data_IF_585696226475
#
_entry.id   IF_585696226475
#
_cell.length_a   1.000
_cell.length_b   1.000
_cell.length_c   1.000
_cell.angle_alpha   90.00
_cell.angle_beta   90.00
_cell.angle_gamma   90.00
#
_symmetry.space_group_name_H-M   'P 1'
#
loop_
_entity.id
_entity.type
_entity.pdbx_description
1 polymer ?
#
# COMPACT_ATOMS: atom_id res chain seq x y z
N UNK A 1 12.13 -21.44 23.80
CA UNK A 1 13.25 -20.62 22.67
C UNK A 1 13.05 -18.81 23.00
N UNK A 2 14.10 -18.60 23.24
CA UNK A 2 14.55 -16.82 23.27
C UNK A 2 14.99 -16.54 21.96
N UNK A 3 14.47 -15.59 21.11
CA UNK A 3 15.31 -14.91 20.37
C UNK A 3 15.73 -13.41 20.60
N UNK A 4 16.92 -13.02 19.85
CA UNK A 4 17.54 -12.10 20.20
C UNK A 4 17.93 -10.82 19.20
N UNK A 5 17.33 -10.16 18.83
CA UNK A 5 17.07 -8.94 18.26
C UNK A 5 17.90 -7.80 18.06
N UNK A 6 18.83 -7.97 16.93
CA UNK A 6 20.03 -6.69 16.80
C UNK A 6 19.79 -5.65 16.18
N UNK A 7 19.71 -4.54 17.02
CA UNK A 7 19.37 -3.24 16.48
C UNK A 7 19.76 -2.14 16.80
N UNK A 8 20.83 -1.39 16.24
CA UNK A 8 21.54 -0.28 16.05
C UNK A 8 22.30 0.03 17.72
N UNK A 9 23.18 -1.39 17.43
CA UNK A 9 24.81 -1.72 18.49
C UNK A 9 24.29 -2.34 20.00
N UNK A 10 22.32 -2.49 19.94
CA UNK A 10 21.75 -3.40 21.20
C UNK A 10 21.27 -4.52 21.38
N UNK A 11 21.10 -5.59 22.09
CA UNK A 11 20.04 -6.47 21.35
C UNK A 11 18.71 -6.56 22.27
N UNK A 12 17.97 -7.21 22.09
CA UNK A 12 16.62 -7.35 23.13
C UNK A 12 16.44 -8.78 22.48
N UNK A 13 15.98 -9.33 24.42
CA UNK A 13 15.30 -10.59 23.91
C UNK A 13 13.88 -10.79 23.82
N UNK A 14 13.50 -11.85 23.26
CA UNK A 14 12.20 -11.75 23.22
C UNK A 14 11.49 -13.19 23.31
N UNK A 15 10.95 -13.65 23.59
CA UNK A 15 9.98 -15.10 23.67
C UNK A 15 9.35 -15.34 22.45
N UNK A 16 8.53 -14.13 22.43
CA UNK A 16 7.73 -14.31 20.91
C UNK A 16 7.76 -12.84 19.96
N UNK A 17 8.59 -12.93 18.75
CA UNK A 17 8.14 -12.32 17.80
C UNK A 17 6.84 -11.92 16.83
N UNK A 18 6.81 -10.62 16.11
CA UNK A 18 5.54 -10.25 15.42
C UNK A 18 6.06 -9.87 14.10
N UNK A 19 6.42 -10.30 13.16
CA UNK A 19 7.12 -9.66 11.76
C UNK A 19 6.00 -9.16 11.13
N UNK A 20 5.95 -7.59 11.40
CA UNK A 20 4.95 -7.12 10.69
C UNK A 20 4.99 -5.86 9.54
N UNK A 21 6.46 -6.20 8.93
CA UNK A 21 7.70 -5.70 7.97
C UNK A 21 6.53 -5.14 6.52
N UNK A 22 5.31 -5.22 5.96
CA UNK A 22 4.71 -5.57 5.13
C UNK A 22 5.43 -5.79 3.77
N UNK A 23 5.87 -4.47 2.63
CA UNK A 23 6.23 -4.72 1.63
C UNK A 23 8.07 -4.06 1.91
N UNK A 24 8.34 -4.00 3.11
CA UNK A 24 10.01 -3.82 3.73
C UNK A 24 10.51 -4.95 4.11
N UNK A 25 10.06 -5.95 3.98
CA UNK A 25 11.12 -7.07 4.48
C UNK A 25 12.49 -7.47 3.87
N UNK A 26 13.50 -7.37 4.65
CA UNK A 26 14.43 -7.85 3.43
C UNK A 26 14.78 -9.17 3.91
N UNK A 27 15.89 -9.63 4.15
CA UNK A 27 16.88 -10.88 3.83
C UNK A 27 16.57 -11.57 5.59
N UNK A 28 16.16 -10.66 6.39
CA UNK A 28 16.24 -11.05 8.01
C UNK A 28 14.14 -11.54 8.29
N UNK A 29 13.50 -11.22 7.43
CA UNK A 29 12.53 -11.83 6.96
C UNK A 29 12.42 -13.34 6.38
N UNK A 30 13.47 -13.77 6.13
CA UNK A 30 13.56 -15.01 5.84
C UNK A 30 12.66 -15.86 4.72
N UNK A 31 12.12 -16.46 4.98
CA UNK A 31 10.92 -16.96 4.33
C UNK A 31 9.80 -16.11 3.73
N UNK A 32 9.46 -14.92 4.31
CA UNK A 32 8.35 -14.13 3.79
C UNK A 32 8.79 -13.22 2.80
N UNK A 33 9.93 -13.01 2.22
CA UNK A 33 10.58 -12.70 1.10
C UNK A 33 10.05 -13.52 -0.08
N UNK A 34 10.44 -14.66 0.32
CA UNK A 34 10.08 -15.31 -0.85
C UNK A 34 8.52 -15.62 -1.46
N UNK A 35 7.65 -15.48 -0.67
CA UNK A 35 6.10 -15.18 -0.88
C UNK A 35 5.52 -13.97 -0.68
N UNK A 36 6.06 -12.76 -0.72
CA UNK A 36 5.74 -11.62 -0.53
C UNK A 36 6.81 -10.54 -2.05
N UNK A 37 5.61 -9.87 -3.03
CA UNK A 37 6.49 -9.08 -3.64
C UNK A 37 6.28 -7.58 -2.86
N UNK A 38 7.76 -6.80 -2.90
CA UNK A 38 7.55 -5.22 -2.36
C UNK A 38 7.17 -4.49 -4.40
N UNK A 39 5.75 -4.33 -3.81
CA UNK A 39 5.03 -3.06 -4.72
C UNK A 39 4.75 -1.83 -4.25
N UNK A 40 5.55 -0.86 -5.03
CA UNK A 40 5.71 0.37 -4.66
C UNK A 40 4.28 1.29 -5.74
N UNK A 41 3.81 2.31 -4.48
CA UNK A 41 2.63 2.88 -5.16
C UNK A 41 3.36 4.32 -4.47
N UNK A 42 2.72 5.35 -5.10
CA UNK A 42 2.67 7.15 -4.87
C UNK A 42 2.06 8.09 -4.53
N UNK A 43 2.15 8.57 -3.90
CA UNK A 43 1.04 9.88 -3.17
C UNK A 43 1.56 11.08 -2.80
N UNK A 44 0.88 12.11 -3.27
CA UNK A 44 0.92 13.36 -3.23
C UNK A 44 -0.38 14.11 -2.39
N UNK A 45 -0.08 14.99 -1.52
CA UNK A 45 -0.78 15.52 -0.78
C UNK A 45 -0.82 17.25 -1.14
N UNK A 46 -1.84 17.81 -1.01
CA UNK A 46 -1.45 18.81 -2.20
C UNK A 46 -1.55 20.06 -0.38
N UNK A 47 -1.46 21.42 -0.95
CA UNK A 47 -1.63 22.62 0.18
C UNK A 47 -2.61 22.87 0.88
N UNK A 48 -3.26 23.46 1.75
CA UNK A 48 -5.00 23.26 2.52
C UNK A 48 -5.12 24.14 1.64
N UNK A 49 -6.58 23.62 0.93
CA UNK A 49 -7.50 24.17 -0.17
C UNK A 49 -8.85 24.17 0.28
N UNK A 50 -9.31 24.63 1.43
CA UNK A 50 -10.98 23.94 1.72
C UNK A 50 -11.66 24.28 1.11
N UNK A 51 -11.99 25.52 0.44
CA UNK A 51 -13.13 26.08 -0.26
C UNK A 51 -12.84 25.20 -1.88
N UNK A 52 -11.51 24.92 -2.01
CA UNK A 52 -11.61 24.62 -3.33
C UNK A 52 -12.08 23.04 -3.17
N UNK A 53 -12.21 22.33 -2.51
CA UNK A 53 -12.35 20.96 -2.16
C UNK A 53 -13.62 21.45 -2.21
N UNK A 54 -14.85 22.40 -1.30
CA UNK A 54 -16.14 22.10 -0.94
C UNK A 54 -16.53 22.19 -2.81
N UNK A 55 -15.89 23.41 -3.35
CA UNK A 55 -17.06 23.21 -4.62
C UNK A 55 -16.79 22.90 -5.44
N UNK A 56 -15.50 21.77 -5.75
CA UNK A 56 -14.87 20.77 -6.51
C UNK A 56 -15.50 19.51 -6.05
N UNK A 57 -14.93 19.17 -4.93
CA UNK A 57 -14.89 17.44 -4.18
C UNK A 57 -15.78 17.59 -2.92
N UNK A 58 -17.22 17.96 -2.90
CA UNK A 58 -18.05 17.94 -1.79
C UNK A 58 -17.89 16.52 -0.85
N UNK A 59 -17.84 15.67 -1.24
CA UNK A 59 -17.63 13.79 -0.93
C UNK A 59 -16.59 14.03 0.29
N UNK A 60 -17.03 13.69 1.56
CA UNK A 60 -15.91 13.77 2.61
C UNK A 60 -15.74 11.88 2.83
N UNK A 61 -16.25 11.41 1.59
CA UNK A 61 -15.72 9.68 1.70
C UNK A 61 -14.46 9.69 0.84
N UNK A 62 -13.54 8.44 1.28
CA UNK A 62 -12.76 8.08 0.30
C UNK A 62 -13.17 7.73 -1.40
N UNK A 63 -12.66 7.76 -1.79
CA UNK A 63 -12.61 7.79 -3.61
C UNK A 63 -12.21 7.14 -4.30
N UNK A 64 -12.17 5.80 -5.19
CA UNK A 64 -12.11 4.88 -5.94
C UNK A 64 -12.45 4.99 -7.16
N UNK A 65 -11.28 4.88 -8.17
CA UNK A 65 -12.44 4.71 -9.45
C UNK A 65 -12.32 3.26 -10.30
N UNK A 66 -12.99 3.32 -10.89
CA UNK A 66 -13.37 2.29 -11.65
C UNK A 66 -12.15 1.43 -12.53
N UNK A 67 -11.31 1.80 -12.60
CA UNK A 67 -10.20 1.86 -13.39
C UNK A 67 -9.21 0.60 -12.92
N UNK A 68 -8.89 -0.37 -13.52
CA UNK A 68 -8.14 -1.49 -13.19
C UNK A 68 -6.52 -0.96 -12.32
N UNK A 69 -6.12 -0.29 -12.72
CA UNK A 69 -4.77 0.47 -12.47
C UNK A 69 -5.02 1.86 -12.16
N UNK A 70 -6.24 2.07 -11.52
CA UNK A 70 -6.79 3.88 -10.94
C UNK A 70 -6.30 4.03 -9.99
N UNK A 71 -6.39 5.46 -9.73
CA UNK A 71 -6.63 6.74 -8.16
C UNK A 71 -7.36 6.19 -7.65
N UNK A 72 -6.46 6.60 -5.95
CA UNK A 72 -7.66 6.71 -4.93
C UNK A 72 -7.19 7.87 -3.93
N UNK A 73 -8.40 8.62 -3.81
CA UNK A 73 -8.07 10.06 -2.98
C UNK A 73 -9.59 10.47 -2.15
N UNK A 74 -9.06 11.02 -1.10
CA UNK A 74 -9.58 11.22 -0.19
C UNK A 74 -9.50 12.96 0.62
N UNK A 75 -10.34 13.98 0.81
CA UNK A 75 -10.16 14.82 1.49
C UNK A 75 -9.59 14.53 3.06
N UNK A 76 -9.04 15.65 3.63
CA UNK A 76 -8.14 15.22 5.02
C UNK A 76 -8.94 16.63 6.02
N UNK A 77 -9.08 15.97 7.01
CA UNK A 77 -9.38 16.65 8.03
C UNK A 77 -8.89 17.96 7.83
N UNK A 78 -7.93 18.46 7.49
CA UNK A 78 -6.64 19.79 7.52
C UNK A 78 -7.08 20.18 6.25
N UNK A 79 -8.08 20.06 5.59
CA UNK A 79 -8.76 21.08 4.25
C UNK A 79 -7.37 20.26 3.01
N UNK A 80 -7.04 19.65 3.38
CA UNK A 80 -5.92 18.75 2.32
C UNK A 80 -6.33 18.02 1.39
N UNK A 81 -6.10 17.41 -0.09
CA UNK A 81 -6.70 16.49 -0.91
C UNK A 81 -4.93 15.41 -0.86
N UNK A 82 -5.08 14.11 -0.19
CA UNK A 82 -4.64 13.27 -0.92
C UNK A 82 -4.94 12.74 -1.87
N UNK A 83 -3.66 12.19 -3.00
CA UNK A 83 -3.94 11.46 -3.86
C UNK A 83 -3.11 10.27 -4.10
N UNK A 84 -3.44 9.38 -4.12
CA UNK A 84 -2.93 8.59 -4.66
C UNK A 84 -2.92 7.68 -6.06
N UNK A 85 -1.66 7.25 -6.42
CA UNK A 85 -1.70 6.99 -8.07
C UNK A 85 -0.35 6.24 -8.33
N UNK A 86 -0.61 4.94 -9.39
CA UNK A 86 0.78 4.40 -9.55
C UNK A 86 1.04 3.68 -8.76
N UNK A 87 1.30 1.94 -9.87
CA UNK A 87 2.20 1.07 -9.45
C UNK A 87 3.50 0.72 -9.81
N UNK A 88 4.27 0.79 -9.28
CA UNK A 88 5.45 0.04 -9.86
C UNK A 88 6.29 -1.19 -9.11
N UNK A 89 6.93 -2.41 -9.33
CA UNK A 89 7.32 -3.31 -8.83
C UNK A 89 9.05 -2.76 -8.91
N UNK A 90 9.26 -1.89 -10.05
CA UNK A 90 10.83 -1.55 -9.96
C UNK A 90 10.89 -0.38 -9.89
N UNK A 91 12.52 0.46 -9.18
CA UNK A 91 12.93 1.64 -8.93
C UNK A 91 12.04 1.98 -7.99
N UNK A 92 12.67 3.77 -7.81
CA UNK A 92 11.70 5.27 -6.85
C UNK A 92 11.78 5.97 -8.23
N UNK A 93 10.97 7.23 -7.88
CA UNK A 93 10.61 8.15 -7.93
C UNK A 93 11.11 9.21 -7.76
N UNK A 94 11.87 10.30 -8.08
CA UNK A 94 11.92 11.25 -7.03
C UNK A 94 11.03 11.84 -6.98
N UNK A 95 11.05 13.15 -5.73
CA UNK A 95 9.55 13.30 -4.99
C UNK A 95 8.81 14.24 -5.96
N UNK A 96 10.22 15.01 -6.82
CA UNK A 96 9.43 15.94 -7.56
C UNK A 96 8.43 15.45 -8.98
N UNK A 97 8.84 14.18 -9.14
CA UNK A 97 8.28 13.53 -10.52
C UNK A 97 7.11 13.04 -9.99
N UNK A 98 6.62 12.75 -8.89
CA UNK A 98 5.89 12.26 -7.58
C UNK A 98 4.33 13.54 -7.70
N UNK A 99 5.25 14.78 -7.62
CA UNK A 99 4.08 15.97 -7.36
C UNK A 99 3.91 15.93 -8.71
N UNK A 100 4.43 15.96 -10.01
CA UNK A 100 4.01 16.17 -11.16
C UNK A 100 3.14 15.24 -11.77
N UNK A 101 3.32 14.35 -11.49
CA UNK A 101 2.15 12.79 -11.60
C UNK A 101 1.36 13.56 -11.27
N UNK A 102 0.67 13.50 -10.07
CA UNK A 102 -0.29 13.91 -9.22
C UNK A 102 -0.93 14.71 -9.33
N UNK A 103 -0.42 16.00 -9.98
CA UNK A 103 -0.54 17.20 -10.03
C UNK A 103 -1.28 17.67 -11.62
N UNK A 104 -0.56 16.00 -12.81
CA UNK A 104 -1.10 15.86 -13.79
C UNK A 104 -2.15 15.29 -13.82
N UNK A 105 -2.43 14.15 -13.00
CA UNK A 105 -3.95 13.32 -13.01
C UNK A 105 -4.78 13.70 -12.49
N UNK A 106 -4.77 14.53 -11.66
CA UNK A 106 -5.72 15.27 -11.11
C UNK A 106 -6.47 16.54 -11.38
N UNK A 107 -5.28 16.66 -12.26
CA UNK A 107 -5.93 17.81 -13.82
C UNK A 107 -6.77 17.10 -14.77
N UNK A 108 -6.71 15.80 -14.61
CA UNK A 108 -7.60 15.01 -15.67
C UNK A 108 -8.80 14.49 -15.69
N UNK A 109 -8.99 14.52 -14.30
CA UNK A 109 -10.10 14.05 -13.38
C UNK A 109 -10.81 15.41 -12.88
N UNK A 110 -10.05 16.49 -12.38
CA UNK A 110 -10.58 17.38 -12.40
C UNK A 110 -10.07 18.68 -12.58
N UNK A 111 -10.58 19.06 -14.17
CA UNK A 111 -9.70 20.34 -14.68
C UNK A 111 -10.06 21.24 -14.34
N UNK A 112 -11.26 21.63 -13.73
CA UNK A 112 -11.65 23.15 -13.01
C UNK A 112 -10.72 23.41 -11.87
N UNK A 113 -11.11 22.46 -10.55
CA UNK A 113 -10.07 22.41 -9.77
C UNK A 113 -8.26 22.71 -9.93
N UNK A 114 -7.78 22.38 -10.91
CA UNK A 114 -6.96 22.19 -11.53
C UNK A 114 -6.33 23.63 -11.85
N UNK A 115 -7.32 24.39 -13.06
CA UNK A 115 -7.36 25.48 -12.61
C UNK A 115 -7.54 26.53 -11.43
N UNK A 116 -8.29 26.61 -10.85
CA UNK A 116 -8.31 27.54 -9.74
C UNK A 116 -7.27 26.79 -8.49
N UNK A 117 -7.07 25.47 -8.09
CA UNK A 117 -5.74 25.60 -7.67
C UNK A 117 -4.14 26.40 -8.59
N UNK A 118 -4.17 26.72 -9.85
CA UNK A 118 -2.84 27.74 -10.64
C UNK A 118 -3.35 29.00 -10.46
N UNK A 119 -4.46 29.05 -10.50
CA UNK A 119 -5.05 30.96 -9.88
C UNK A 119 -4.38 31.24 -8.63
N UNK A 120 -4.99 30.06 -7.83
CA UNK A 120 -4.48 30.07 -5.86
C UNK A 120 -3.23 30.07 -5.27
N UNK A 121 -2.06 29.46 -6.58
CA UNK A 121 -0.59 29.27 -6.06
C UNK A 121 -0.80 28.18 -5.53
N UNK A 122 -1.69 26.97 -5.19
CA UNK A 122 -1.96 26.07 -5.10
C UNK A 122 -0.92 24.37 -5.26
N UNK A 123 -0.72 24.15 -4.67
CA UNK A 123 0.43 23.20 -5.27
C UNK A 123 0.47 21.78 -4.47
N UNK A 124 1.22 20.75 -4.67
CA UNK A 124 1.29 19.17 -4.23
C UNK A 124 2.79 19.63 -2.87
N UNK A 125 1.83 20.02 -1.72
CA UNK A 125 2.92 20.14 -0.56
C UNK A 125 3.94 19.11 -0.32
N UNK A 126 3.44 17.79 -0.02
CA UNK A 126 4.21 16.59 -0.32
C UNK A 126 3.93 15.30 -0.93
N UNK A 127 4.87 14.76 -1.05
CA UNK A 127 4.66 13.38 -2.14
C UNK A 127 5.55 12.62 -1.60
N UNK A 128 5.57 11.08 -1.82
CA UNK A 128 6.37 10.16 -0.79
C UNK A 128 5.81 8.86 -2.17
N UNK A 129 6.71 7.92 -1.98
CA UNK A 129 6.30 6.19 -2.33
C UNK A 129 6.20 5.37 -0.91
N UNK A 130 5.45 4.44 -1.15
CA UNK A 130 5.53 3.25 0.15
C UNK A 130 5.32 1.99 -0.88
N UNK A 131 5.86 0.71 -0.47
CA UNK A 131 5.96 -0.66 -0.57
C UNK A 131 5.05 -0.89 -0.03
N UNK A 132 3.87 -1.84 -0.89
CA UNK A 132 2.99 -3.11 -0.36
C UNK A 132 3.58 -3.72 -0.52
N UNK A 133 3.63 -4.95 0.70
CA UNK A 133 3.19 -6.19 0.43
C UNK A 133 2.35 -7.44 0.06
N UNK A 134 2.46 -7.62 -1.65
CA UNK A 134 1.35 -8.91 -2.48
C UNK A 134 1.55 -10.27 -1.93
N UNK A 135 1.06 -10.66 -1.69
CA UNK A 135 0.67 -12.39 -2.27
C UNK A 135 0.19 -12.75 -3.33
N UNK A 136 0.64 -13.72 -3.47
CA UNK A 136 0.37 -13.91 -5.26
C UNK A 136 -1.18 -14.15 -5.09
N UNK A 137 -1.88 -14.35 -4.67
CA UNK A 137 -3.36 -14.85 -4.08
C UNK A 137 -3.85 -13.47 -3.30
N UNK A 138 -3.34 -12.51 -3.37
CA UNK A 138 -4.00 -11.37 -2.83
C UNK A 138 -4.48 -11.58 -0.99
N UNK A 139 -4.20 -12.68 -0.72
CA UNK A 139 -4.62 -12.79 0.89
C UNK A 139 -3.53 -12.11 1.85
N UNK A 140 -3.87 -11.87 3.09
CA UNK A 140 -2.60 -11.73 4.25
C UNK A 140 -2.63 -13.19 4.71
N UNK A 141 -0.84 -12.89 5.07
CA UNK A 141 -0.57 -14.09 5.67
C UNK A 141 -0.52 -13.97 6.92
N UNK A 142 -1.28 -14.64 7.71
CA UNK A 142 -1.23 -14.17 9.61
C UNK A 142 -1.25 -15.49 10.28
N UNK A 143 -0.55 -15.79 11.09
CA UNK A 143 0.18 -17.04 11.73
C UNK A 143 1.33 -16.77 12.06
N UNK A 144 1.58 -18.37 13.09
CA UNK A 144 2.80 -18.53 13.96
C UNK A 144 3.93 -19.37 12.08
N UNK A 145 4.97 -18.74 11.83
CA UNK A 145 6.06 -19.24 10.62
C UNK A 145 7.05 -20.34 11.81
N UNK A 146 7.51 -20.08 12.23
CA UNK A 146 8.43 -20.58 13.64
C UNK A 146 7.52 -20.97 15.24
N UNK A 147 7.92 -21.38 15.31
CA UNK A 147 7.82 -21.83 17.28
C UNK A 147 7.97 -20.50 18.35
N UNK A 148 7.25 -19.43 18.36
CA UNK A 148 7.15 -17.97 18.81
C UNK A 148 7.43 -17.38 17.69
N UNK A 149 7.95 -17.27 16.28
CA UNK A 149 7.55 -16.00 15.35
C UNK A 149 6.58 -16.54 14.54
N UNK A 150 5.96 -15.06 15.16
CA UNK A 150 4.63 -14.44 14.43
C UNK A 150 4.68 -13.68 13.22
N UNK A 151 3.79 -14.03 12.08
CA UNK A 151 4.03 -13.19 10.92
C UNK A 151 2.63 -12.54 10.48
N UNK A 152 2.74 -10.77 10.29
CA UNK A 152 1.12 -10.40 9.59
C UNK A 152 1.82 -8.99 8.66
N UNK A 153 1.62 -9.94 7.31
CA UNK A 153 1.78 -9.63 6.06
C UNK A 153 1.22 -9.52 4.78
N UNK A 154 1.61 -9.32 3.69
CA UNK A 154 0.69 -9.54 2.80
C UNK A 154 -0.44 -8.66 2.34
N UNK A 155 -1.06 -8.26 2.75
CA UNK A 155 -2.23 -7.13 2.72
C UNK A 155 -2.82 -6.42 1.20
N UNK A 156 -1.24 -6.50 0.56
CA UNK A 156 -1.45 -5.90 -0.79
C UNK A 156 -2.26 -4.75 -0.72
N UNK A 157 -1.53 -3.83 -0.40
CA UNK A 157 -2.58 -2.65 -0.08
C UNK A 157 -3.90 -1.96 0.57
N UNK A 158 -4.59 -2.66 0.92
CA UNK A 158 -5.83 -3.07 1.31
C UNK A 158 -5.53 -3.11 3.42
N UNK A 159 -4.41 -3.03 3.32
CA UNK A 159 -3.85 -3.41 5.12
C UNK A 159 -4.90 -2.19 6.09
N UNK A 160 -5.08 -1.01 5.67
CA UNK A 160 -6.15 0.18 6.82
C UNK A 160 -7.30 -0.72 7.07
N UNK A 161 -7.71 -1.14 6.27
CA UNK A 161 -9.55 -1.81 6.73
C UNK A 161 -9.36 -3.02 7.73
N UNK A 162 -7.87 -4.19 7.18
CA UNK A 162 -7.86 -5.62 7.04
C UNK A 162 -6.89 -5.91 8.51
N UNK A 163 -5.55 -5.48 8.83
CA UNK A 163 -4.38 -4.96 9.65
C UNK A 163 -5.14 -5.17 10.92
N UNK A 164 -6.29 -4.58 11.12
CA UNK A 164 -6.91 -4.48 12.94
C UNK A 164 -7.50 -5.27 13.13
N UNK A 165 -8.35 -6.36 12.02
CA UNK A 165 -8.72 -7.42 12.53
C UNK A 165 -8.47 -8.91 12.29
N UNK A 166 -7.18 -8.95 11.75
CA UNK A 166 -6.04 -9.84 11.39
C UNK A 166 -4.97 -9.53 12.56
N UNK A 167 -4.52 -8.14 12.90
CA UNK A 167 -3.73 -8.21 14.63
C UNK A 167 -4.40 -8.67 16.06
N UNK A 168 -5.85 -8.01 15.98
CA UNK A 168 -6.73 -8.98 17.13
C UNK A 168 -6.68 -10.80 16.94
N UNK A 169 -6.80 -11.26 15.62
CA UNK A 169 -6.68 -12.58 15.99
C UNK A 169 -5.77 -13.02 16.31
N UNK A 170 -4.64 -12.32 15.45
CA UNK A 170 -3.36 -12.83 15.71
C UNK A 170 -2.89 -12.80 17.53
N UNK A 171 -3.06 -11.80 17.97
CA UNK A 171 -2.75 -11.41 19.77
C UNK A 171 -3.37 -12.55 20.47
N UNK A 172 -5.25 -12.63 20.41
CA UNK A 172 -5.66 -13.72 20.51
C UNK A 172 -5.16 -15.33 20.55
N UNK A 173 -4.45 -15.86 19.57
CA UNK A 173 -3.51 -16.74 19.16
C UNK A 173 -2.51 -17.23 20.41
N UNK A 174 -1.56 -15.67 20.38
CA UNK A 174 0.00 -15.08 21.14
C UNK A 174 -0.63 -15.46 22.38
N UNK A 175 -1.94 -15.33 22.89
CA UNK A 175 -2.28 -15.23 23.69
C UNK A 175 -2.87 -16.53 24.91
N UNK A 176 -2.99 -17.67 23.46
CA UNK A 176 -3.53 -19.41 23.77
C UNK A 176 -5.13 -19.40 23.23
N UNK A 177 -5.50 -18.35 22.53
CA UNK A 177 -6.88 -19.17 22.20
C UNK A 177 -6.89 -19.60 20.99
N UNK A 178 -7.37 -20.92 21.00
CA UNK A 178 -7.51 -22.18 19.94
C UNK A 178 -8.39 -21.51 18.57
N UNK A 179 -7.78 -21.40 17.46
CA UNK A 179 -8.84 -21.26 16.54
C UNK A 179 -8.74 -19.76 16.40
N UNK A 180 -8.26 -18.94 16.73
CA UNK A 180 -8.34 -17.20 16.39
C UNK A 180 -7.68 -17.19 14.96
N UNK A 181 -6.88 -18.05 14.42
CA UNK A 181 -6.44 -18.25 12.91
C UNK A 181 -6.53 -18.75 12.50
N UNK A 182 -7.83 -19.63 12.43
CA UNK A 182 -8.54 -20.47 11.90
C UNK A 182 -8.59 -19.91 10.27
N UNK A 183 -9.43 -18.64 10.32
CA UNK A 183 -9.94 -18.34 8.67
C UNK A 183 -8.49 -18.00 8.15
N UNK A 184 -6.99 -17.68 8.25
CA UNK A 184 -6.10 -18.12 7.79
C UNK A 184 -5.38 -19.18 7.36
N UNK A 185 -5.77 -20.16 8.40
CA UNK A 185 -5.15 -21.27 7.95
C UNK A 185 -4.86 -21.87 6.81
N UNK A 186 -5.99 -21.83 6.17
CA UNK A 186 -5.88 -21.78 4.50
C UNK A 186 -4.62 -21.54 3.52
N UNK A 187 -5.04 -20.24 4.15
CA UNK A 187 -3.81 -19.60 3.08
C UNK A 187 -3.24 -19.93 2.85
N UNK A 188 -2.54 -20.46 1.39
CA UNK A 188 -1.74 -21.06 0.96
C UNK A 188 0.11 -20.15 0.85
N UNK A 189 0.93 -20.71 1.36
CA UNK A 189 2.04 -19.77 1.52
C UNK A 189 2.92 -20.56 -0.39
N UNK A 190 2.32 -19.34 -0.82
CA UNK A 190 3.14 -19.86 -2.48
C UNK A 190 4.01 -18.71 -2.75
N UNK A 191 5.02 -19.31 -3.48
CA UNK A 191 6.17 -18.47 -3.96
C UNK A 191 5.81 -17.38 -4.83
N UNK A 192 6.38 -16.36 -4.63
CA UNK A 192 5.90 -14.81 -6.04
C UNK A 192 7.20 -15.28 -6.94
N UNK A 193 8.18 -15.92 -7.15
CA UNK A 193 9.32 -16.28 -7.85
C UNK A 193 10.15 -15.06 -7.95
N UNK A 194 10.52 -14.39 -6.51
CA UNK A 194 11.64 -13.13 -6.37
C UNK A 194 11.07 -12.52 -8.09
N UNK A 195 12.51 -11.95 -8.52
CA UNK A 195 12.77 -10.74 -9.66
C UNK A 195 11.89 -10.95 -10.51
N UNK A 196 11.24 -12.74 -11.15
CA UNK A 196 10.46 -13.07 -12.28
C UNK A 196 8.78 -12.54 -11.71
N UNK A 197 8.61 -12.99 -10.86
CA UNK A 197 7.37 -12.24 -9.93
C UNK A 197 7.55 -10.66 -10.03
N UNK A 198 8.51 -10.20 -9.60
CA UNK A 198 8.48 -8.65 -10.32
C UNK A 198 8.02 -7.97 -11.65
N UNK A 199 8.62 -8.51 -12.42
CA UNK A 199 8.47 -8.63 -13.89
C UNK A 199 7.14 -9.05 -14.41
N UNK A 200 6.34 -9.92 -13.81
CA UNK A 200 5.69 -10.24 -14.45
C UNK A 200 4.52 -9.23 -13.67
N UNK A 201 4.53 -9.05 -12.42
CA UNK A 201 3.51 -7.92 -11.88
C UNK A 201 3.81 -6.78 -12.79
N UNK A 202 4.71 -5.94 -12.83
CA UNK A 202 5.07 -5.22 -14.06
C UNK A 202 4.07 -5.07 -15.09
N UNK A 203 4.75 -5.96 -15.87
CA UNK A 203 4.18 -6.38 -17.17
C UNK A 203 2.14 -6.03 -17.44
N UNK A 204 1.66 -7.08 -16.13
CA UNK A 204 0.51 -7.11 -16.01
C UNK A 204 -0.08 -5.67 -15.45
N UNK A 205 0.86 -4.85 -14.67
CA UNK A 205 0.34 -3.55 -14.56
C UNK A 205 0.07 -2.64 -15.65
N UNK A 206 1.05 -2.77 -16.75
CA UNK A 206 1.20 -1.97 -17.63
C UNK A 206 0.04 -2.32 -18.51
N UNK A 207 0.14 -3.89 -18.85
CA UNK A 207 -1.24 -4.13 -19.46
C UNK A 207 -2.54 -3.63 -18.93
N UNK A 208 -2.93 -3.54 -17.97
CA UNK A 208 -3.98 -3.12 -17.15
C UNK A 208 -3.98 -1.75 -17.67
N UNK A 209 -2.91 -0.28 -17.53
CA UNK A 209 -3.15 0.82 -17.87
C UNK A 209 -3.53 0.88 -19.18
N UNK A 210 -2.70 -0.01 -20.39
CA UNK A 210 -3.04 0.20 -21.94
C UNK A 210 -4.80 -0.37 -21.80
N UNK A 211 -4.86 -1.54 -21.41
CA UNK A 211 -6.44 -1.52 -21.59
C UNK A 211 -7.78 -0.53 -20.98
N UNK A 212 -7.14 0.32 -19.54
CA UNK A 212 -7.97 1.43 -19.39
C UNK A 212 -7.96 2.61 -19.91
N UNK A 213 -6.92 2.71 -20.58
CA UNK A 213 -6.76 3.99 -21.88
C UNK A 213 -7.83 3.90 -22.94
N UNK A 214 -7.36 2.25 -23.57
CA UNK A 214 -8.37 2.17 -24.48
C UNK A 214 -9.56 2.17 -24.05
N UNK A 215 -10.17 1.47 -22.98
CA UNK A 215 -11.47 1.53 -22.70
C UNK A 215 -12.09 3.07 -22.92
N UNK A 216 -10.80 4.25 -21.88
CA UNK A 216 -11.51 5.51 -21.95
C UNK A 216 -11.49 6.45 -23.30
N UNK A 217 -10.88 5.89 -24.63
CA UNK A 217 -10.89 6.05 -25.53
C UNK A 217 -12.16 5.99 -26.47
N UNK A 218 -12.87 4.79 -25.97
CA UNK A 218 -14.23 4.36 -26.42
C UNK A 218 -15.39 4.50 -26.00
N UNK A 219 -15.02 5.21 -24.74
CA UNK A 219 -17.03 6.04 -24.67
C UNK A 219 -16.43 7.69 -24.44
#
# INVERSE_FOLDING_TARGET
>A
GCFVLATGGKSIRAQKIVMATGGYGGRETGRLSRILLPIRTYIGVTDPMPELLDAHIPSRYAIGDTRRAGNYYRRLADGRLLWGLGITAFGTLEVETVRRMVRKDLGKIYPALARDMDKAGIGIDTAWAGNMGYARHFMPYVGETEPGLFTIAGFGGHGMNTAPAAAKALCQAMMGETGALAPFAAVPKQTTFGSVGLVAAEASYRWRQINDRLAEALT
#
